data_IF_663021582222
#
_entry.id   IF_663021582222
#
_cell.length_a   1.000
_cell.length_b   1.000
_cell.length_c   1.000
_cell.angle_alpha   90.00
_cell.angle_beta   90.00
_cell.angle_gamma   90.00
#
_symmetry.space_group_name_H-M   'P 1'
#
loop_
_entity.id
_entity.type
_entity.pdbx_description
1 polymer ?
#
# COMPACT_ATOMS: atom_id res chain seq x y z
N UNK A 1 5.35 17.22 11.93
CA UNK A 1 5.63 15.79 12.33
C UNK A 1 6.51 15.23 12.75
N UNK A 2 6.00 14.95 14.32
CA UNK A 2 6.77 13.94 14.85
C UNK A 2 6.64 12.85 14.79
N UNK A 3 8.19 12.11 14.48
CA UNK A 3 8.07 11.26 14.39
C UNK A 3 7.70 9.51 13.51
N UNK A 4 8.24 10.08 12.14
CA UNK A 4 7.99 8.57 11.38
C UNK A 4 9.28 7.90 11.85
N UNK A 5 9.60 6.66 11.25
CA UNK A 5 11.41 6.01 11.28
C UNK A 5 11.77 6.59 9.63
N UNK A 6 13.04 7.25 9.87
CA UNK A 6 14.09 7.27 9.05
C UNK A 6 13.81 6.16 7.55
N UNK A 7 13.46 4.66 8.60
CA UNK A 7 13.39 3.57 7.47
C UNK A 7 12.34 3.99 6.82
N UNK A 8 11.24 4.64 7.32
CA UNK A 8 9.99 4.59 6.41
C UNK A 8 9.97 4.70 4.73
N UNK A 9 9.32 3.69 4.53
CA UNK A 9 9.20 3.53 2.77
C UNK A 9 8.05 2.89 2.27
N UNK A 10 8.01 4.10 1.06
CA UNK A 10 6.37 3.88 0.38
C UNK A 10 6.75 3.58 -0.94
N UNK A 11 6.02 2.21 -1.44
CA UNK A 11 6.65 2.11 -3.12
C UNK A 11 4.70 1.79 -3.51
N UNK A 12 4.85 2.38 -4.32
CA UNK A 12 3.48 2.21 -5.60
C UNK A 12 3.97 0.94 -6.16
N UNK A 13 2.91 0.57 -6.69
CA UNK A 13 2.44 -0.97 -7.75
C UNK A 13 2.34 -0.69 -8.79
N UNK A 14 0.64 -0.44 -8.57
CA UNK A 14 -0.67 -0.53 -9.38
C UNK A 14 -1.30 1.19 -9.02
N UNK A 15 -1.63 1.77 -10.03
CA UNK A 15 -2.44 2.97 -10.01
C UNK A 15 -3.87 2.50 -11.22
N UNK A 16 -5.39 2.69 -10.71
CA UNK A 16 -6.44 2.54 -11.29
C UNK A 16 -7.19 3.94 -11.28
N UNK A 17 -7.96 4.18 -12.26
CA UNK A 17 -8.93 5.86 -11.70
C UNK A 17 -10.56 5.05 -12.92
N UNK A 18 -11.13 6.30 -11.90
CA UNK A 18 -12.53 5.56 -12.22
C UNK A 18 -13.45 6.56 -12.12
N UNK A 19 -13.95 7.77 -13.31
CA UNK A 19 -14.55 9.20 -12.62
C UNK A 19 -13.51 9.64 -11.55
N UNK A 20 -13.88 10.41 -10.87
CA UNK A 20 -12.93 11.23 -9.22
C UNK A 20 -12.48 10.29 -8.55
N UNK A 21 -12.55 9.03 -8.58
CA UNK A 21 -12.15 8.35 -7.99
C UNK A 21 -10.40 7.82 -8.33
N UNK A 22 -9.40 7.75 -7.88
CA UNK A 22 -8.22 6.98 -7.85
C UNK A 22 -7.69 5.56 -7.00
N UNK A 23 -7.63 4.87 -7.02
CA UNK A 23 -7.37 3.65 -6.65
C UNK A 23 -5.35 3.03 -6.73
N UNK A 24 -4.97 3.46 -5.58
CA UNK A 24 -3.84 2.93 -5.46
C UNK A 24 -2.97 1.54 -4.70
N UNK A 25 -2.57 0.72 -5.26
CA UNK A 25 -1.79 -0.62 -4.85
C UNK A 25 -0.70 -0.17 -4.58
N UNK A 26 -0.35 0.14 -2.87
CA UNK A 26 1.11 0.51 -2.70
C UNK A 26 1.56 -0.51 -1.37
N UNK A 27 2.88 -0.69 -1.11
CA UNK A 27 3.48 -0.85 0.19
C UNK A 27 4.40 -0.16 0.94
N UNK A 28 3.56 -0.45 1.94
CA UNK A 28 4.56 0.52 3.29
C UNK A 28 5.67 -0.22 4.35
N UNK A 29 6.59 0.18 4.07
CA UNK A 29 7.99 -0.87 5.01
C UNK A 29 8.38 0.27 6.02
N UNK A 30 9.61 -0.48 6.81
CA UNK A 30 10.10 0.18 7.76
C UNK A 30 9.26 1.31 8.56
N UNK A 31 8.45 1.01 8.75
CA UNK A 31 7.16 1.89 9.84
C UNK A 31 7.66 1.16 11.18
N UNK A 32 8.37 0.33 11.13
CA UNK A 32 8.35 -0.27 13.01
C UNK A 32 7.90 -1.41 13.26
N UNK A 33 7.12 -2.21 12.41
CA UNK A 33 6.32 -3.42 12.24
C UNK A 33 7.15 -4.07 12.22
N UNK A 34 7.03 -6.02 12.02
CA UNK A 34 7.26 -6.23 11.41
C UNK A 34 7.30 -6.92 10.01
N UNK A 35 6.26 -6.75 9.63
CA UNK A 35 5.56 -7.23 8.10
C UNK A 35 5.20 -6.01 7.78
N UNK A 36 5.58 -5.24 6.67
CA UNK A 36 4.94 -3.84 5.49
C UNK A 36 3.46 -4.33 5.64
N UNK A 37 3.14 -3.22 5.34
CA UNK A 37 1.65 -2.97 5.01
C UNK A 37 1.29 -2.92 3.19
N UNK A 38 0.61 -4.10 2.83
CA UNK A 38 -0.12 -3.76 1.72
C UNK A 38 -1.12 -3.19 2.10
N UNK A 39 -1.82 -1.91 0.70
CA UNK A 39 -3.06 -0.87 0.90
C UNK A 39 -3.19 -0.76 -0.93
N UNK A 40 -4.35 -0.93 -0.61
CA UNK A 40 -5.37 -0.56 -1.49
C UNK A 40 -5.76 1.65 -1.11
N UNK A 41 -5.38 2.32 -1.61
CA UNK A 41 -5.43 3.56 -1.14
C UNK A 41 -6.45 4.00 -1.99
N UNK A 42 -7.56 4.51 -1.35
CA UNK A 42 -9.03 5.60 -2.29
C UNK A 42 -8.77 6.60 -2.27
N UNK A 43 -8.71 7.43 -3.54
CA UNK A 43 -8.45 9.08 -3.40
C UNK A 43 -10.19 8.87 -4.00
N UNK A 44 -10.74 10.19 -4.00
CA UNK A 44 -11.55 11.00 -4.26
C UNK A 44 -10.89 12.28 -4.78
N UNK A 45 -11.28 12.72 -6.18
CA UNK A 45 -10.56 14.05 -6.39
C UNK A 45 -11.55 14.95 -6.53
N UNK A 46 -11.22 16.34 -6.45
CA UNK A 46 -11.92 17.79 -6.82
C UNK A 46 -12.21 18.55 -7.36
N UNK A 47 -11.71 18.45 -8.47
CA UNK A 47 -10.54 19.79 -9.29
C UNK A 47 -9.04 19.40 -9.44
N UNK A 48 -8.35 20.13 -8.65
CA UNK A 48 -6.83 19.62 -8.66
C UNK A 48 -6.59 19.17 -7.13
N UNK A 49 -7.77 18.68 -6.30
CA UNK A 49 -7.12 18.37 -5.03
C UNK A 49 -7.35 17.40 -4.45
N UNK A 50 -6.72 16.12 -4.06
CA UNK A 50 -7.51 15.04 -2.97
C UNK A 50 -8.38 15.93 -1.98
N UNK A 51 -9.27 15.15 -2.21
CA UNK A 51 -10.60 15.61 -1.45
C UNK A 51 -11.33 15.05 0.12
N UNK A 52 -10.69 13.47 -0.39
CA UNK A 52 -11.29 12.48 0.28
C UNK A 52 -10.39 11.08 0.11
N UNK A 53 -9.77 10.14 0.87
CA UNK A 53 -8.93 9.57 1.23
C UNK A 53 -9.78 7.84 1.92
N UNK A 54 -9.57 6.95 2.12
CA UNK A 54 -9.85 5.81 2.86
C UNK A 54 -8.89 4.59 2.42
N UNK A 55 -8.58 4.00 3.44
CA UNK A 55 -7.39 2.62 2.79
C UNK A 55 -7.99 1.89 3.37
N UNK A 56 -7.50 0.40 2.54
CA UNK A 56 -7.51 -0.77 3.21
C UNK A 56 -6.43 -1.16 3.74
N UNK A 57 -6.16 -2.04 4.87
CA UNK A 57 -4.59 -2.24 4.98
C UNK A 57 -4.66 -3.70 5.25
N UNK A 58 -3.92 -4.34 4.87
CA UNK A 58 -3.32 -5.28 5.77
C UNK A 58 -1.71 -5.74 5.45
N UNK A 59 -1.44 -6.86 6.60
CA UNK A 59 0.00 -7.45 6.69
C UNK A 59 0.29 -7.68 5.19
N UNK A 60 1.88 -8.16 4.47
CA UNK A 60 2.03 -8.30 3.58
C UNK A 60 2.78 -9.98 3.85
N UNK A 61 2.03 -10.69 3.26
CA UNK A 61 1.42 -12.24 3.30
C UNK A 61 3.04 -12.62 2.93
N UNK A 62 3.58 -13.78 3.53
CA UNK A 62 4.73 -14.60 3.77
C UNK A 62 4.44 -15.77 2.42
N UNK A 63 5.64 -16.34 2.13
CA UNK A 63 5.42 -17.32 1.49
C UNK A 63 4.36 -18.78 1.67
N UNK A 64 4.38 -18.94 2.76
CA UNK A 64 4.18 -19.92 4.13
C UNK A 64 2.32 -19.96 3.84
N UNK A 65 1.89 -18.13 4.22
CA UNK A 65 0.63 -17.50 3.92
C UNK A 65 -0.49 -17.64 2.77
N UNK A 66 0.89 -17.12 1.69
CA UNK A 66 0.10 -17.05 0.06
C UNK A 66 -0.69 -18.49 -0.23
N UNK A 67 -1.68 -18.65 -0.08
CA UNK A 67 -2.62 -19.71 -0.88
C UNK A 67 -2.53 -20.19 -2.39
N UNK A 68 -1.92 -18.75 -2.95
CA UNK A 68 -1.99 -18.44 -4.27
C UNK A 68 -0.86 -19.33 -4.60
N UNK A 69 0.41 -19.01 -3.98
CA UNK A 69 1.63 -19.22 -4.32
C UNK A 69 2.51 -18.15 -4.56
N UNK A 70 1.78 -16.74 -4.91
CA UNK A 70 2.51 -16.00 -5.07
C UNK A 70 2.42 -14.79 -4.27
N UNK A 71 3.36 -13.35 -3.96
CA UNK A 71 3.76 -12.39 -3.41
C UNK A 71 2.54 -11.67 -3.90
N UNK A 72 2.24 -10.52 -2.70
CA UNK A 72 0.79 -9.57 -3.12
C UNK A 72 1.76 -8.49 -3.63
N UNK A 73 3.21 -8.22 -3.95
CA UNK A 73 4.01 -7.16 -4.03
C UNK A 73 4.60 -7.58 -4.99
N UNK A 74 5.30 -7.26 -6.37
CA UNK A 74 6.00 -7.71 -6.99
C UNK A 74 6.37 -9.34 -7.46
N UNK A 75 7.53 -9.59 -7.37
CA UNK A 75 8.01 -10.55 -8.05
C UNK A 75 8.65 -11.86 -6.49
N UNK A 76 8.25 -10.75 -5.31
CA UNK A 76 9.03 -12.13 -4.48
C UNK A 76 8.55 -11.39 -2.84
N UNK A 77 8.30 -13.16 -2.26
CA UNK A 77 7.61 -12.43 -0.69
C UNK A 77 8.63 -11.99 0.18
N UNK A 78 7.87 -11.11 0.94
CA UNK A 78 9.07 -10.53 1.98
C UNK A 78 10.23 -11.56 2.83
N UNK A 79 11.42 -10.98 2.84
CA UNK A 79 12.17 -11.63 3.47
C UNK A 79 13.70 -11.55 3.09
#
# INVERSE_FOLDING_TARGET
MKGLPATLRYENHVGAASGDFVILHGRFSGHGLPAAWVVADIVRMEGDVLAEHWDVIQDEATREQSRSGLPMFGDRFPG
#
